data_IF_014936548946
#
_entry.id   IF_014936548946
#
_cell.length_a   1.000
_cell.length_b   1.000
_cell.length_c   1.000
_cell.angle_alpha   90.00
_cell.angle_beta   90.00
_cell.angle_gamma   90.00
#
_symmetry.space_group_name_H-M   'P 1'
#
loop_
_entity.id
_entity.type
_entity.pdbx_description
1 polymer ?
#
# COMPACT_ATOMS: atom_id res chain seq x y z
N UNK A 1 -3.03 8.79 4.09
CA UNK A 1 -2.67 8.53 5.08
C UNK A 1 -2.95 7.45 5.64
N UNK A 2 -3.08 7.13 6.93
CA UNK A 2 -3.42 5.97 7.74
C UNK A 2 -4.25 6.42 8.75
N UNK A 3 -5.53 5.93 9.61
CA UNK A 3 -6.64 6.47 9.99
C UNK A 3 -5.61 5.98 11.72
N UNK A 4 -4.79 5.30 11.86
CA UNK A 4 -4.40 5.19 13.12
C UNK A 4 -2.96 6.37 13.18
N UNK A 5 -2.58 7.47 12.05
CA UNK A 5 -2.02 8.58 12.59
C UNK A 5 -3.17 9.89 12.70
N UNK A 6 -4.03 9.59 12.13
CA UNK A 6 -5.16 10.90 12.13
C UNK A 6 -6.29 11.19 13.39
N UNK A 7 -6.23 9.27 13.93
CA UNK A 7 -6.74 9.07 15.24
C UNK A 7 -5.98 8.51 16.40
N UNK A 8 -5.77 9.29 18.03
CA UNK A 8 -5.03 8.74 18.95
C UNK A 8 -5.13 7.61 18.71
N UNK A 9 -3.39 6.93 18.39
CA UNK A 9 -3.47 5.61 19.32
C UNK A 9 -3.58 5.20 20.30
N UNK A 10 -4.01 4.03 20.99
CA UNK A 10 -4.26 3.86 22.08
C UNK A 10 -2.76 3.21 22.46
N UNK A 11 -2.33 3.35 23.99
CA UNK A 11 -0.73 2.92 24.91
C UNK A 11 -0.84 1.57 24.00
N UNK A 12 -1.59 0.72 24.15
CA UNK A 12 -1.15 -0.46 24.38
C UNK A 12 -0.62 -0.86 22.89
N UNK A 13 -1.36 -0.25 21.85
CA UNK A 13 -1.44 -0.81 20.42
C UNK A 13 0.16 0.24 20.05
N UNK A 14 0.14 0.98 20.51
CA UNK A 14 1.80 2.07 20.49
C UNK A 14 2.87 0.81 20.97
N UNK A 15 2.52 0.30 21.79
CA UNK A 15 3.18 -0.65 22.45
C UNK A 15 3.75 -1.76 22.00
N UNK A 16 2.42 -2.23 21.20
CA UNK A 16 2.32 -3.60 20.28
C UNK A 16 3.42 -3.21 19.10
N UNK A 17 3.14 -2.56 18.34
CA UNK A 17 4.16 -1.46 17.09
C UNK A 17 5.28 -1.50 17.38
N UNK A 18 5.79 -1.12 18.30
CA UNK A 18 7.21 -0.84 18.57
C UNK A 18 7.86 -2.03 18.87
N UNK A 19 6.73 -3.03 19.55
CA UNK A 19 7.84 -4.17 19.76
C UNK A 19 7.63 -5.15 18.63
N UNK A 20 6.93 -5.14 17.16
CA UNK A 20 6.94 -5.51 16.11
C UNK A 20 8.11 -5.10 15.08
N UNK A 21 8.77 -4.16 15.75
CA UNK A 21 10.04 -3.35 15.06
C UNK A 21 9.26 -2.17 14.38
N UNK A 22 8.02 -1.58 13.96
CA UNK A 22 7.42 -0.51 13.04
C UNK A 22 7.69 0.61 13.97
N UNK A 23 8.19 2.21 12.81
CA UNK A 23 8.22 3.18 13.59
C UNK A 23 6.72 3.52 14.35
N UNK A 24 6.57 4.07 15.43
CA UNK A 24 5.42 4.67 16.25
C UNK A 24 5.86 6.06 16.33
N UNK A 25 4.63 6.95 15.56
CA UNK A 25 4.73 8.03 15.55
C UNK A 25 3.79 8.75 17.30
N UNK A 26 3.85 9.95 17.23
CA UNK A 26 2.81 10.48 17.85
C UNK A 26 1.62 10.28 17.60
N UNK A 27 1.46 9.71 16.31
CA UNK A 27 -0.01 9.85 15.93
C UNK A 27 -1.23 10.04 16.42
N UNK A 28 -2.55 10.82 16.05
CA UNK A 28 -3.70 11.48 16.45
C UNK A 28 -3.27 13.13 17.13
N UNK A 29 -1.77 13.28 17.07
CA UNK A 29 -1.46 14.61 18.23
C UNK A 29 -1.60 15.58 16.78
N UNK A 30 -1.63 15.45 16.00
CA UNK A 30 -1.41 16.24 14.94
C UNK A 30 -2.44 17.12 14.07
N UNK A 31 -2.96 17.89 14.13
CA UNK A 31 -4.24 18.85 12.95
C UNK A 31 -3.68 18.11 11.87
N UNK A 32 -3.64 17.02 11.07
CA UNK A 32 -3.45 16.55 9.77
C UNK A 32 -4.06 17.70 8.51
N UNK A 33 -5.41 18.25 8.86
CA UNK A 33 -6.02 18.60 7.92
C UNK A 33 -5.54 20.38 7.66
N UNK A 34 -4.72 20.97 8.83
CA UNK A 34 -4.30 22.10 9.00
C UNK A 34 -2.76 22.17 8.47
N UNK A 35 -2.32 21.00 8.75
CA UNK A 35 -1.13 21.12 8.48
C UNK A 35 -0.97 20.55 6.63
N UNK A 36 -1.56 19.91 6.00
CA UNK A 36 -1.75 19.40 4.68
C UNK A 36 -2.27 21.02 3.73
N UNK A 37 -3.08 21.85 4.37
CA UNK A 37 -3.96 23.15 4.18
C UNK A 37 -2.40 24.10 4.08
N UNK A 38 -1.85 23.76 5.15
CA UNK A 38 -0.31 24.95 4.98
C UNK A 38 0.63 25.05 4.32
N UNK A 39 0.83 23.00 4.03
CA UNK A 39 1.60 22.83 3.23
C UNK A 39 1.41 22.29 1.43
N UNK A 40 0.11 23.04 1.24
CA UNK A 40 -0.48 23.27 -0.39
C UNK A 40 -0.75 21.63 -0.31
N UNK A 41 -0.91 20.78 0.79
CA UNK A 41 -0.94 19.41 0.41
C UNK A 41 -2.41 18.54 0.22
N UNK A 42 -3.16 17.69 -0.47
CA UNK A 42 -3.76 16.66 -0.34
C UNK A 42 -3.76 15.66 0.56
N UNK A 43 -4.71 15.03 0.71
CA UNK A 43 -4.85 13.78 0.49
C UNK A 43 -5.51 12.89 -0.14
N UNK A 44 -4.36 11.49 -0.71
CA UNK A 44 -5.26 11.09 -2.05
C UNK A 44 -6.22 10.19 -1.42
N UNK A 45 -5.44 9.13 -0.52
CA UNK A 45 -6.29 8.03 0.12
C UNK A 45 -6.18 8.16 1.92
N UNK A 46 -7.03 7.24 2.58
CA UNK A 46 -7.19 7.24 3.57
C UNK A 46 -7.10 5.87 3.71
N UNK A 47 -6.22 4.82 4.67
CA UNK A 47 -5.81 3.40 4.82
C UNK A 47 -7.08 3.58 6.45
N UNK A 48 -7.45 2.65 5.77
CA UNK A 48 -8.62 2.06 6.86
C UNK A 48 -8.31 0.27 7.48
N UNK A 49 -8.73 0.26 8.74
CA UNK A 49 -8.95 -1.58 8.62
C UNK A 49 -10.28 -1.80 7.86
N UNK A 50 -10.95 -3.10 8.23
CA UNK A 50 -12.08 -3.62 7.08
C UNK A 50 -13.29 -3.59 8.37
N UNK A 51 -12.89 -3.62 9.71
CA UNK A 51 -13.71 -4.38 10.82
C UNK A 51 -14.57 -2.54 10.84
N UNK A 52 -13.78 -1.69 10.53
CA UNK A 52 -14.52 -0.21 11.03
C UNK A 52 -14.85 0.03 10.02
N UNK A 53 -14.81 0.02 8.71
CA UNK A 53 -15.53 -0.15 7.32
C UNK A 53 -16.79 -0.87 7.53
N UNK A 54 -17.04 -2.09 7.84
CA UNK A 54 -18.31 -2.90 8.12
C UNK A 54 -18.82 -2.38 8.78
N UNK A 55 -18.12 -2.42 9.95
CA UNK A 55 -18.88 -1.82 11.82
C UNK A 55 -20.08 -0.09 11.65
N UNK A 56 -19.33 0.75 10.48
CA UNK A 56 -19.65 2.10 10.82
C UNK A 56 -19.01 2.75 9.32
N UNK A 57 -19.37 2.29 8.13
CA UNK A 57 -19.38 2.91 7.03
C UNK A 57 -19.39 4.25 6.85
N UNK A 58 -20.85 5.05 7.61
CA UNK A 58 -20.89 6.45 7.55
C UNK A 58 -19.80 7.15 8.71
N UNK A 59 -18.64 6.69 9.37
CA UNK A 59 -18.17 7.54 10.02
C UNK A 59 -16.81 7.19 9.00
N UNK A 60 -16.78 6.39 8.26
CA UNK A 60 -15.38 6.24 7.47
C UNK A 60 -15.68 7.24 6.15
N UNK A 61 -17.12 7.14 5.87
CA UNK A 61 -17.33 8.18 4.42
C UNK A 61 -16.99 9.67 5.55
N UNK A 62 -17.71 10.23 6.29
CA UNK A 62 -17.38 11.61 6.91
C UNK A 62 -15.93 11.93 7.05
N UNK A 63 -15.19 11.05 7.39
CA UNK A 63 -13.45 10.79 7.91
C UNK A 63 -13.33 11.26 6.15
N UNK A 64 -13.38 10.13 5.12
CA UNK A 64 -12.84 10.59 3.87
C UNK A 64 -13.69 11.93 3.08
N UNK A 65 -14.67 12.71 3.49
CA UNK A 65 -15.13 13.72 3.03
C UNK A 65 -14.61 14.83 3.48
N UNK A 66 -14.11 14.87 4.95
CA UNK A 66 -13.03 15.86 5.80
C UNK A 66 -11.90 15.94 5.15
N UNK A 67 -11.29 15.08 4.71
CA UNK A 67 -9.80 14.85 4.30
C UNK A 67 -9.91 15.13 2.48
N UNK A 68 -11.16 15.30 1.84
CA UNK A 68 -11.69 15.23 0.51
C UNK A 68 -10.98 14.36 -0.59
N UNK A 69 -10.86 13.06 0.34
CA UNK A 69 -10.34 11.84 -0.57
C UNK A 69 -11.57 11.54 -1.11
N UNK A 70 -11.46 10.53 -2.30
CA UNK A 70 -12.46 9.64 -2.64
C UNK A 70 -11.80 8.32 -2.73
N UNK A 71 -10.98 7.96 -2.16
CA UNK A 71 -10.35 6.28 -2.08
C UNK A 71 -10.05 6.01 -0.46
N UNK A 72 -10.42 4.61 -0.09
CA UNK A 72 -10.40 3.88 0.87
C UNK A 72 -9.63 2.99 1.11
N UNK A 73 -8.95 2.74 1.40
CA UNK A 73 -7.68 1.73 1.31
C UNK A 73 -7.77 0.57 2.45
N UNK A 74 -8.02 -0.20 2.01
CA UNK A 74 -7.91 -1.85 3.11
C UNK A 74 -6.73 -2.03 3.31
N UNK A 75 -5.66 -2.53 3.90
CA UNK A 75 -4.46 -2.95 3.85
C UNK A 75 -4.63 -4.38 4.45
N UNK A 76 -3.69 -5.38 4.47
CA UNK A 76 -3.57 -6.49 4.90
C UNK A 76 -4.55 -6.80 6.16
N UNK A 77 -4.71 -7.93 6.09
CA UNK A 77 -5.71 -8.57 7.43
C UNK A 77 -4.56 -9.18 8.74
N UNK A 78 -4.69 -8.09 9.67
CA UNK A 78 -3.99 -8.89 10.56
C UNK A 78 -4.18 -10.40 11.20
N UNK A 79 -3.35 -11.52 11.49
CA UNK A 79 -3.39 -12.36 11.90
C UNK A 79 -4.38 -13.57 11.06
N UNK A 80 -3.88 -12.89 10.03
CA UNK A 80 -4.76 -13.86 8.62
C UNK A 80 -4.02 -14.55 8.08
N UNK A 81 -4.49 -16.16 7.86
CA UNK A 81 -3.95 -17.04 6.96
C UNK A 81 -4.73 -17.01 5.63
N UNK A 82 -3.09 -16.26 5.19
CA UNK A 82 -3.44 -16.52 3.03
C UNK A 82 -3.54 -17.39 2.72
N UNK A 83 -2.67 -18.82 3.05
CA UNK A 83 -3.21 -19.95 2.66
C UNK A 83 -4.56 -21.54 3.00
N UNK A 84 -5.56 -20.47 3.86
CA UNK A 84 -6.58 -20.56 4.03
C UNK A 84 -7.73 -19.97 2.52
N UNK A 85 -7.77 -20.43 1.87
CA UNK A 85 -8.86 -20.61 0.60
C UNK A 85 -10.15 -20.07 1.12
N UNK A 86 -10.79 -20.38 2.24
CA UNK A 86 -12.23 -20.45 2.77
C UNK A 86 -11.95 -19.25 3.09
N UNK A 87 -10.81 -18.44 3.86
CA UNK A 87 -10.67 -17.29 4.64
C UNK A 87 -10.98 -16.38 3.69
N UNK A 88 -9.35 -16.73 2.50
CA UNK A 88 -9.74 -15.80 1.65
C UNK A 88 -10.62 -15.31 0.95
N UNK A 89 -11.73 -16.34 0.15
CA UNK A 89 -13.45 -16.05 -0.44
C UNK A 89 -13.54 -15.05 0.33
N UNK A 90 -13.90 -15.78 1.99
CA UNK A 90 -14.71 -14.84 2.98
C UNK A 90 -14.59 -12.96 3.08
N UNK A 91 -13.19 -12.84 2.61
CA UNK A 91 -12.10 -11.68 2.71
C UNK A 91 -12.89 -11.17 1.59
N UNK A 92 -12.82 -10.94 0.20
CA UNK A 92 -13.11 -10.70 -0.95
C UNK A 92 -15.07 -10.67 -0.67
N UNK A 93 -15.60 -11.57 0.02
CA UNK A 93 -17.01 -11.14 0.15
C UNK A 93 -17.05 -9.85 0.90
N UNK A 94 -16.33 -10.11 2.05
CA UNK A 94 -16.65 -8.70 3.20
C UNK A 94 -15.83 -7.79 2.56
N UNK A 95 -14.92 -7.53 1.41
CA UNK A 95 -14.05 -6.33 0.56
C UNK A 95 -15.60 -5.80 -0.22
N UNK A 96 -16.20 -6.78 -1.19
CA UNK A 96 -17.35 -6.62 -1.92
C UNK A 96 -18.67 -5.93 -1.42
N UNK A 97 -18.93 -6.23 0.15
CA UNK A 97 -20.02 -5.86 0.79
C UNK A 97 -19.63 -4.71 1.41
N UNK A 98 -18.28 -3.96 1.56
CA UNK A 98 -17.33 -3.08 2.48
C UNK A 98 -17.65 -1.55 1.05
N UNK A 99 -17.25 -2.47 -0.21
CA UNK A 99 -17.49 -1.10 -1.45
C UNK A 99 -18.58 -0.91 -2.28
N UNK A 100 -19.48 -1.97 -1.87
CA UNK A 100 -21.10 -1.74 -1.99
C UNK A 100 -21.58 -0.32 -1.26
N UNK A 101 -20.71 -0.09 0.24
CA UNK A 101 -21.47 0.76 0.94
C UNK A 101 -20.83 1.82 0.97
N UNK A 102 -19.40 2.09 0.45
CA UNK A 102 -18.64 2.74 0.18
C UNK A 102 -19.53 3.98 -1.56
N UNK A 103 -19.11 3.29 -2.21
CA UNK A 103 -19.96 3.26 -3.63
C UNK A 103 -21.40 4.09 -3.48
N UNK A 104 -21.91 3.90 -2.67
CA UNK A 104 -23.21 5.15 -2.57
C UNK A 104 -22.82 6.31 -2.47
N UNK A 105 -21.58 6.52 -1.72
CA UNK A 105 -21.38 8.16 -1.46
C UNK A 105 -20.00 8.72 -2.55
N UNK A 106 -19.45 7.91 -3.48
CA UNK A 106 -18.76 8.01 -4.57
C UNK A 106 -17.26 7.67 -4.04
N UNK A 107 -17.54 6.97 -3.20
CA UNK A 107 -16.08 6.38 -2.34
C UNK A 107 -15.38 5.17 -3.02
N UNK A 108 -14.24 4.96 -4.11
CA UNK A 108 -13.32 3.95 -4.16
C UNK A 108 -13.37 3.14 -2.64
N UNK A 109 -13.56 1.96 -2.90
CA UNK A 109 -12.38 1.34 -1.74
C UNK A 109 -11.77 0.46 -2.93
N UNK A 110 -10.25 0.16 -1.95
CA UNK A 110 -9.14 -0.31 -2.36
C UNK A 110 -8.43 -1.43 -1.98
N UNK A 111 -8.01 -2.58 -2.30
CA UNK A 111 -7.06 -3.61 -1.79
C UNK A 111 -5.67 -3.36 -1.47
N UNK A 112 -4.43 -3.41 -0.75
CA UNK A 112 -3.64 -2.83 -0.76
C UNK A 112 -2.70 -4.38 -0.26
N UNK A 113 -1.67 -4.85 -0.63
CA UNK A 113 -1.05 -5.73 -0.72
C UNK A 113 0.34 -5.66 -0.59
N UNK A 114 0.78 -6.72 0.34
CA UNK A 114 1.97 -7.24 1.41
C UNK A 114 2.63 -8.33 0.34
N UNK A 115 3.42 -8.96 0.76
CA UNK A 115 4.09 -10.51 0.53
C UNK A 115 2.87 -11.64 0.41
N UNK A 116 2.18 -11.18 1.99
CA UNK A 116 1.63 -12.51 2.73
C UNK A 116 0.47 -13.13 1.65
N UNK A 117 -0.06 -11.92 0.46
CA UNK A 117 -1.11 -12.21 -0.51
C UNK A 117 -0.81 -12.88 -1.10
N UNK A 118 0.96 -13.20 -1.50
CA UNK A 118 1.39 -14.15 -2.74
C UNK A 118 1.53 -15.65 -2.27
N UNK A 119 0.92 -16.15 -0.93
CA UNK A 119 1.24 -17.56 -0.75
C UNK A 119 0.08 -18.10 -1.84
N UNK A 120 0.31 -19.69 -1.90
CA UNK A 120 -0.55 -20.16 -2.71
C UNK A 120 -1.68 -20.68 -1.81
N UNK A 121 -2.80 -20.54 -2.30
CA UNK A 121 -3.79 -21.17 -1.59
C UNK A 121 -4.29 -22.86 -1.95
N UNK A 122 -3.61 -22.75 -3.54
CA UNK A 122 -3.85 -24.28 -4.36
C UNK A 122 -2.87 -24.14 -5.17
N UNK A 123 -2.33 -25.68 -5.48
CA UNK A 123 -1.62 -25.35 -6.52
C UNK A 123 -1.73 -24.65 -8.12
N UNK A 124 -0.77 -23.45 -8.22
CA UNK A 124 -1.37 -22.34 -9.25
C UNK A 124 -1.96 -21.21 -9.10
N UNK A 125 -2.48 -20.89 -7.73
CA UNK A 125 -3.35 -20.35 -7.50
C UNK A 125 -2.77 -19.24 -6.34
N UNK A 126 -2.57 -17.97 -6.33
CA UNK A 126 -2.32 -17.31 -4.57
C UNK A 126 -3.47 -16.99 -4.10
N UNK A 127 -3.27 -16.23 -3.12
CA UNK A 127 -4.19 -15.69 -2.28
C UNK A 127 -4.88 -14.25 -3.21
N UNK A 128 -3.71 -13.91 -3.74
CA UNK A 128 -3.99 -12.70 -4.48
C UNK A 128 -4.77 -12.46 -5.73
N UNK A 129 -4.47 -13.34 -6.20
CA UNK A 129 -4.94 -13.53 -7.55
C UNK A 129 -6.73 -14.27 -7.04
N UNK A 130 -6.66 -14.93 -5.91
CA UNK A 130 -7.92 -15.36 -5.55
C UNK A 130 -8.90 -14.41 -4.81
N UNK A 131 -8.26 -13.12 -4.52
CA UNK A 131 -8.78 -11.98 -4.19
C UNK A 131 -9.22 -11.23 -5.80
N UNK A 132 -8.22 -11.52 -6.52
CA UNK A 132 -8.42 -10.47 -7.88
C UNK A 132 -10.16 -11.35 -8.52
N UNK A 133 -9.98 -12.54 -8.35
CA UNK A 133 -11.14 -13.27 -8.71
C UNK A 133 -12.43 -13.12 -7.97
N UNK A 134 -12.72 -13.10 -7.13
CA UNK A 134 -13.73 -13.50 -6.02
C UNK A 134 -14.03 -11.85 -5.76
N UNK A 135 -13.26 -10.99 -5.94
CA UNK A 135 -14.00 -9.56 -5.83
C UNK A 135 -14.51 -8.95 -6.88
N UNK A 136 -15.91 -8.02 -6.83
CA UNK A 136 -16.32 -7.15 -7.80
C UNK A 136 -15.56 -6.53 -8.51
N UNK A 137 -15.24 -6.19 -10.24
CA UNK A 137 -14.45 -5.71 -10.61
C UNK A 137 -14.88 -4.38 -10.17
N UNK A 138 -16.67 -3.98 -10.68
CA UNK A 138 -16.89 -2.52 -10.34
C UNK A 138 -17.07 -1.55 -9.09
N UNK A 139 -16.80 -2.83 -7.98
CA UNK A 139 -16.53 -2.55 -6.47
C UNK A 139 -15.54 -2.48 -6.28
N UNK A 140 -14.53 -3.43 -6.36
CA UNK A 140 -13.26 -3.61 -5.54
C UNK A 140 -11.98 -2.83 -6.61
N UNK A 141 -11.65 -1.70 -6.13
CA UNK A 141 -9.76 -1.42 -6.99
C UNK A 141 -8.53 -1.82 -5.91
N UNK A 142 -7.34 -1.47 -6.50
CA UNK A 142 -6.46 -1.71 -6.02
C UNK A 142 -5.42 -1.04 -5.91
N UNK A 143 -4.84 -0.87 -4.97
CA UNK A 143 -3.56 0.08 -4.66
C UNK A 143 -2.10 -1.19 -4.19
N UNK A 144 -1.91 -1.31 -5.21
CA UNK A 144 -0.78 -2.03 -5.94
C UNK A 144 0.33 -1.57 -5.63
N UNK A 145 0.95 -2.38 -4.57
CA UNK A 145 2.40 -2.32 -4.07
C UNK A 145 3.45 -3.29 -4.91
N UNK A 146 4.45 -2.74 -5.67
CA UNK A 146 5.19 -3.52 -6.78
C UNK A 146 6.62 -3.84 -5.88
N UNK A 147 6.31 -3.93 -4.97
CA UNK A 147 8.21 -4.25 -3.55
C UNK A 147 7.47 -5.38 -3.54
N UNK A 148 6.31 -5.59 -2.72
CA UNK A 148 6.00 -7.18 -2.37
C UNK A 148 5.16 -8.22 -2.97
N UNK A 149 5.28 -8.02 -4.27
CA UNK A 149 5.37 -8.96 -5.33
C UNK A 149 6.79 -9.64 -5.53
N UNK A 150 7.58 -8.47 -6.00
CA UNK A 150 9.27 -8.85 -6.39
C UNK A 150 9.86 -9.59 -5.48
N UNK A 151 9.69 -8.88 -3.77
CA UNK A 151 9.96 -9.91 -2.67
C UNK A 151 9.58 -10.68 -2.39
N UNK A 152 8.06 -11.76 -3.21
CA UNK A 152 8.09 -12.93 -3.06
C UNK A 152 8.20 -13.42 -4.28
N UNK A 153 9.29 -13.05 -4.73
CA UNK A 153 9.40 -13.77 -5.86
C UNK A 153 8.76 -13.69 -7.33
N UNK A 154 7.51 -13.02 -7.14
CA UNK A 154 6.51 -12.88 -8.34
C UNK A 154 6.87 -11.76 -9.14
N UNK A 155 6.05 -12.12 -10.66
CA UNK A 155 6.06 -10.86 -11.82
C UNK A 155 5.52 -9.70 -11.14
N UNK A 156 5.83 -8.19 -10.67
CA UNK A 156 4.89 -7.40 -10.50
C UNK A 156 4.69 -6.71 -12.06
N UNK A 157 5.05 -6.84 -12.95
CA UNK A 157 4.47 -6.37 -14.28
C UNK A 157 3.17 -6.97 -14.72
N UNK A 158 3.40 -8.60 -14.39
CA UNK A 158 2.36 -9.39 -14.79
C UNK A 158 0.91 -9.49 -13.76
N UNK A 159 1.05 -9.15 -12.40
CA UNK A 159 0.49 -8.70 -11.56
C UNK A 159 -0.79 -7.68 -12.22
N UNK A 160 0.40 -6.73 -12.63
CA UNK A 160 -0.17 -4.96 -13.08
C UNK A 160 -0.95 -5.47 -14.28
N UNK A 161 -0.58 -6.39 -14.74
CA UNK A 161 -1.31 -6.57 -16.37
C UNK A 161 -2.50 -7.40 -15.88
N UNK A 162 -2.49 -8.06 -15.09
CA UNK A 162 -3.81 -8.89 -14.90
C UNK A 162 -4.85 -7.66 -13.77
N UNK A 163 -4.43 -6.79 -13.01
CA UNK A 163 -5.43 -5.65 -12.41
C UNK A 163 -5.85 -4.61 -13.43
N UNK A 164 -4.84 -4.40 -14.31
CA UNK A 164 -5.43 -3.48 -15.48
C UNK A 164 -6.28 -2.41 -15.05
N UNK A 165 -7.26 -1.77 -15.07
CA UNK A 165 -7.71 -0.35 -14.50
C UNK A 165 -8.51 -0.82 -13.14
N UNK A 166 -8.19 -2.29 -12.63
CA UNK A 166 -8.30 -2.36 -11.20
C UNK A 166 -7.65 -1.62 -10.72
N UNK A 167 -6.46 -1.34 -10.65
CA UNK A 167 -5.33 -0.57 -10.11
C UNK A 167 -5.84 0.74 -9.81
N UNK A 168 -6.11 1.16 -9.00
CA UNK A 168 -6.70 2.80 -8.79
C UNK A 168 -5.28 3.61 -8.10
N UNK A 169 -4.50 3.00 -7.70
CA UNK A 169 -3.56 3.84 -6.69
C UNK A 169 -2.09 2.76 -6.94
N UNK A 170 -1.23 3.17 -7.05
CA UNK A 170 0.15 2.22 -7.52
C UNK A 170 1.47 2.93 -6.04
N UNK A 171 1.65 2.24 -5.50
CA UNK A 171 2.64 2.16 -4.24
C UNK A 171 4.20 1.56 -5.27
N UNK A 172 5.44 2.37 -5.23
CA UNK A 172 6.40 2.30 -5.75
C UNK A 172 7.24 2.65 -4.63
N UNK A 173 8.08 1.48 -4.68
CA UNK A 173 9.58 1.54 -3.95
C UNK A 173 10.73 0.57 -4.68
N UNK A 174 11.87 0.69 -4.31
CA UNK A 174 13.11 0.34 -5.28
C UNK A 174 13.43 -0.99 -3.88
N UNK A 175 14.15 -2.00 -5.02
CA UNK A 175 14.54 -3.07 -4.17
C UNK A 175 15.88 -3.01 -4.28
N UNK A 176 17.57 -3.57 -3.69
CA UNK A 176 18.34 -3.94 -3.63
C UNK A 176 19.49 -3.81 -2.85
N UNK A 177 20.65 -3.86 -2.66
CA UNK A 177 21.71 -4.12 -1.94
C UNK A 177 22.59 -2.80 -1.63
N UNK A 178 22.65 -2.02 -0.56
CA UNK A 178 23.51 -1.27 -0.15
C UNK A 178 24.36 -1.61 0.35
N UNK A 179 25.41 -1.82 0.14
CA UNK A 179 26.81 -2.06 -0.03
C UNK A 179 27.54 -1.33 -0.26
N UNK A 180 28.37 -0.65 0.18
CA UNK A 180 29.90 0.01 -0.49
C UNK A 180 31.35 -0.72 0.01
N UNK A 181 31.92 -1.34 -0.85
CA UNK A 181 32.87 -2.17 -0.82
C UNK A 181 32.70 -3.62 -1.27
N UNK A 182 34.24 -4.47 -0.67
CA UNK A 182 33.94 -5.46 -0.91
C UNK A 182 33.35 -6.32 0.20
N UNK A 183 32.10 -7.48 -0.48
CA UNK A 183 31.70 -8.37 1.03
C UNK A 183 32.18 -9.41 1.80
N UNK A 184 32.35 -10.05 2.53
CA UNK A 184 33.10 -11.05 2.81
C UNK A 184 32.44 -12.57 2.40
N UNK A 185 30.98 -12.31 1.38
CA UNK A 185 30.25 -13.45 1.16
C UNK A 185 29.85 -12.41 -0.45
N UNK A 186 29.37 -14.12 -1.38
CA UNK A 186 28.70 -13.62 -2.40
C UNK A 186 27.43 -13.34 -2.51
N UNK A 187 26.83 -13.56 -1.51
CA UNK A 187 25.28 -13.87 -0.92
C UNK A 187 25.08 -12.42 -0.02
N UNK A 188 24.44 -11.52 -0.49
CA UNK A 188 23.93 -10.63 -0.02
C UNK A 188 22.58 -10.30 0.38
N UNK A 189 21.55 -9.66 0.85
CA UNK A 189 20.77 -9.46 1.62
C UNK A 189 20.01 -8.09 0.84
N UNK A 190 19.30 -8.61 0.04
CA UNK A 190 18.62 -7.37 -0.75
C UNK A 190 17.42 -6.39 0.27
N UNK A 191 17.09 -5.38 0.52
CA UNK A 191 16.14 -4.44 0.97
C UNK A 191 15.49 -3.48 0.05
N UNK A 192 14.72 -2.81 0.53
CA UNK A 192 14.15 -1.54 0.20
C UNK A 192 14.81 -0.29 -0.28
N UNK A 193 15.35 0.14 -1.28
CA UNK A 193 16.21 1.48 -1.92
C UNK A 193 15.36 2.48 -2.06
N UNK A 194 15.83 3.38 -2.01
CA UNK A 194 15.85 4.60 -2.86
C UNK A 194 15.53 4.45 -4.36
N UNK A 195 14.56 5.31 -4.74
CA UNK A 195 13.97 4.90 -6.28
C UNK A 195 15.19 5.27 -7.26
N UNK A 196 15.73 4.34 -8.52
CA UNK A 196 16.70 4.39 -8.90
C UNK A 196 17.75 4.02 -8.34
N UNK A 197 18.12 3.32 -7.38
CA UNK A 197 19.51 2.99 -6.75
C UNK A 197 19.24 1.48 -6.30
N UNK A 198 17.61 0.66 -6.75
CA UNK A 198 17.94 -0.45 -6.74
C UNK A 198 17.79 -1.22 -7.82
N UNK A 199 17.20 -2.32 -8.44
CA UNK A 199 17.55 -3.30 -8.97
C UNK A 199 16.14 -3.36 -10.30
N UNK A 200 15.13 -2.83 -9.51
CA UNK A 200 13.50 -2.95 -10.08
C UNK A 200 13.37 -2.38 -11.33
N UNK A 201 12.83 -2.47 -12.54
CA UNK A 201 12.42 -1.70 -13.81
C UNK A 201 11.02 -1.05 -13.29
N UNK A 202 11.65 0.34 -12.96
CA UNK A 202 10.97 1.05 -12.31
C UNK A 202 10.09 2.38 -13.81
N UNK A 203 11.07 2.09 -14.56
CA UNK A 203 10.61 2.55 -15.74
C UNK A 203 9.24 1.80 -16.68
N UNK A 204 9.68 0.66 -16.76
CA UNK A 204 8.63 -0.22 -17.12
C UNK A 204 7.32 -0.34 -16.04
N UNK A 205 7.11 -0.18 -14.96
CA UNK A 205 6.10 -0.18 -13.85
C UNK A 205 5.65 1.28 -13.81
N UNK A 206 6.31 2.49 -14.13
CA UNK A 206 5.44 3.57 -14.30
C UNK A 206 4.59 3.69 -15.37
N UNK A 207 5.33 3.56 -16.46
CA UNK A 207 4.63 3.23 -17.96
C UNK A 207 3.79 2.40 -17.98
N UNK A 208 3.35 1.34 -16.98
CA UNK A 208 2.18 0.67 -17.25
C UNK A 208 1.43 1.17 -15.93
N UNK A 209 1.76 1.89 -15.21
CA UNK A 209 1.03 2.40 -13.89
C UNK A 209 0.33 3.72 -15.26
N UNK A 210 0.90 4.43 -15.78
CA UNK A 210 0.60 5.45 -16.51
C UNK A 210 -0.53 4.95 -17.18
N UNK A 211 0.07 3.71 -18.19
CA UNK A 211 -1.13 2.90 -19.02
C UNK A 211 -2.60 3.02 -19.04
N UNK A 212 -2.66 2.48 -17.29
CA UNK A 212 -3.88 1.78 -16.89
C UNK A 212 -4.68 2.97 -16.33
N UNK A 213 -4.09 4.57 -16.11
CA UNK A 213 -4.50 5.76 -15.74
C UNK A 213 -4.87 5.53 -14.02
N UNK A 214 -3.95 5.35 -12.90
CA UNK A 214 -3.46 5.52 -11.78
C UNK A 214 -4.04 6.74 -11.25
N UNK A 215 -4.87 6.71 -10.57
CA UNK A 215 -5.16 8.41 -10.05
C UNK A 215 -4.07 8.35 -9.17
N UNK A 216 -2.91 8.07 -8.78
CA UNK A 216 -1.87 8.67 -7.83
C UNK A 216 -0.20 7.22 -8.07
N UNK A 217 0.44 7.85 -7.75
CA UNK A 217 1.77 7.48 -7.34
C UNK A 217 2.23 7.45 -6.42
N UNK A 218 2.45 6.61 -5.08
CA UNK A 218 3.01 6.41 -3.65
C UNK A 218 3.79 6.06 -3.11
N UNK A 219 5.12 6.82 -3.00
CA UNK A 219 6.03 6.31 -2.39
C UNK A 219 5.87 5.89 -1.11
N UNK A 220 6.01 4.35 -0.79
CA UNK A 220 6.40 3.81 0.33
C UNK A 220 7.84 3.06 0.71
N UNK A 221 8.11 3.91 1.88
CA UNK A 221 9.38 3.26 2.56
C UNK A 221 9.29 2.76 3.87
N UNK A 222 9.53 1.78 4.10
CA UNK A 222 9.73 1.45 5.99
C UNK A 222 11.25 1.54 6.69
N UNK A 223 12.71 1.29 5.86
CA UNK A 223 13.84 0.92 5.93
C UNK A 223 14.68 1.20 5.37
N UNK A 224 16.11 0.48 5.87
CA UNK A 224 17.24 1.02 5.13
C UNK A 224 17.60 2.40 4.23
N UNK A 225 17.13 3.23 5.05
CA UNK A 225 17.21 4.58 4.40
C UNK A 225 18.44 5.34 4.54
N UNK A 226 18.92 6.14 3.39
CA UNK A 226 19.94 6.79 3.90
C UNK A 226 20.75 7.25 4.70
N UNK A 227 21.69 7.24 5.57
CA UNK A 227 21.90 7.87 6.69
C UNK A 227 21.01 7.50 7.71
N UNK A 228 20.23 6.58 7.87
CA UNK A 228 19.17 6.83 8.89
C UNK A 228 18.06 7.70 8.38
N UNK A 229 17.93 8.18 7.53
CA UNK A 229 17.35 9.86 6.92
C UNK A 229 15.89 9.55 6.44
N UNK A 230 15.10 9.32 7.14
CA UNK A 230 13.55 8.96 6.18
C UNK A 230 13.74 10.26 4.94
N UNK A 231 13.91 11.60 5.51
CA UNK A 231 14.00 12.87 4.60
C UNK A 231 14.91 12.89 3.55
N UNK A 232 16.14 12.42 3.59
CA UNK A 232 17.09 11.92 2.32
C UNK A 232 16.91 11.11 1.54
N UNK A 233 16.11 10.42 1.95
CA UNK A 233 15.63 9.20 1.20
C UNK A 233 14.21 9.22 0.04
N UNK A 234 13.48 10.59 1.11
CA UNK A 234 12.22 10.98 0.26
C UNK A 234 12.83 11.90 -1.06
N UNK A 235 14.16 12.88 -0.48
CA UNK A 235 14.64 13.76 -1.57
C UNK A 235 14.87 13.39 -2.96
N UNK A 236 16.00 11.80 -2.22
CA UNK A 236 16.57 11.11 -3.14
C UNK A 236 15.60 10.47 -4.28
N UNK A 237 14.71 9.53 -3.44
CA UNK A 237 13.17 9.24 -4.41
C UNK A 237 12.32 9.99 -5.26
N UNK A 238 12.04 11.48 -4.69
CA UNK A 238 11.82 12.54 -5.59
C UNK A 238 12.06 12.97 -6.54
N UNK A 239 13.42 13.12 -7.00
CA UNK A 239 14.43 13.34 -7.63
C UNK A 239 14.67 12.68 -9.03
N UNK A 240 14.19 11.23 -8.69
CA UNK A 240 14.05 10.51 -9.21
C UNK A 240 12.42 10.69 -9.76
N UNK A 241 11.30 10.92 -9.61
CA UNK A 241 10.14 11.08 -9.72
C UNK A 241 10.18 11.94 -10.77
N UNK A 242 10.79 13.24 -10.34
CA UNK A 242 10.58 14.71 -11.05
C UNK A 242 11.53 14.27 -12.76
N UNK A 243 12.49 13.13 -12.35
CA UNK A 243 12.52 13.00 -13.82
C UNK A 243 11.53 11.92 -15.11
N UNK A 244 10.70 11.58 -14.55
CA UNK A 244 9.76 10.58 -15.09
C UNK A 244 8.55 11.59 -14.99
N UNK A 245 8.18 11.68 -16.89
CA UNK A 245 7.05 12.87 -17.23
C UNK A 245 5.84 11.42 -16.53
N UNK A 246 5.44 11.96 -15.22
CA UNK A 246 3.79 11.46 -14.90
C UNK A 246 3.13 11.67 -14.73
#
# INVERSE_FOLDING_TARGET
LNGFMIRPTPFIVRMLTKFAGMPVGKGGNYHWKELLKEAGLHAVSLHEDLGSVRKDPDAVIREANEFQTKHIVITGMYRFDYSDKAAVCKLASDLNHAATELKKSGIQLSYHNHNCEFRKVEPGLTAYELLIRETDPDLVGFEFDSYWPTEAGVSAPDVMKRLGTRMKLFHINDRGTRITGPSMTPILTSDSMELGDGNMDLDALLTQAKAVGVDAVILETHKNWIDKSPLRSLERSAEYLKRCSF
#
